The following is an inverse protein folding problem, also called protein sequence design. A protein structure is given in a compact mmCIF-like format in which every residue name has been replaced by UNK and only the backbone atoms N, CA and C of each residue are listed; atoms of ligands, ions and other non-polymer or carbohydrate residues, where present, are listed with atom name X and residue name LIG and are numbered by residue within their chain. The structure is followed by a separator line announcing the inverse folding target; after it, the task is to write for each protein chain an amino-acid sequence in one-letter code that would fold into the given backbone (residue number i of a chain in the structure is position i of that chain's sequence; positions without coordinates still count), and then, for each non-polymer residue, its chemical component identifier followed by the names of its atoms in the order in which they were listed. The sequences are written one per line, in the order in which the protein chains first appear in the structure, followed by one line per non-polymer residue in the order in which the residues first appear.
data_IF_836853721272
#
_entry.id   IF_836853721272
#
_cell.length_a   1.000
_cell.length_b   1.000
_cell.length_c   1.000
_cell.angle_alpha   90.00
_cell.angle_beta   90.00
_cell.angle_gamma   90.00
#
_symmetry.space_group_name_H-M   'P 1'
#
loop_
_entity.id
_entity.type
_entity.pdbx_description
1 polymer ?
#
# COMPACT_ATOMS: atom_id res chain seq x y z
N UNK A 1 20.21 8.49 0.02
CA UNK A 1 20.28 9.48 -1.41
C UNK A 1 19.44 10.49 -0.89
N UNK A 2 20.75 11.46 -0.28
CA UNK A 2 20.98 12.12 0.57
C UNK A 2 21.44 13.89 0.16
N UNK A 3 21.06 13.90 -1.19
CA UNK A 3 22.48 14.84 -1.99
C UNK A 3 22.01 16.50 -2.01
N UNK A 4 20.51 16.51 -2.02
CA UNK A 4 19.85 17.42 -2.09
C UNK A 4 20.09 18.83 -1.58
N UNK A 5 19.64 18.20 -0.20
CA UNK A 5 20.15 18.90 1.01
C UNK A 5 21.22 19.30 2.02
N UNK A 6 22.07 18.42 1.41
CA UNK A 6 23.73 18.35 2.13
C UNK A 6 24.55 19.50 2.01
N UNK A 7 23.80 20.34 0.78
CA UNK A 7 24.50 21.51 0.69
C UNK A 7 23.78 23.05 1.56
N UNK A 8 23.21 22.72 2.13
CA UNK A 8 22.89 23.56 2.72
C UNK A 8 23.21 23.54 4.21
N UNK A 9 24.61 23.34 4.28
CA UNK A 9 25.97 23.65 5.19
C UNK A 9 26.63 24.73 4.96
N UNK A 10 26.42 25.78 5.38
CA UNK A 10 27.27 26.95 5.62
C UNK A 10 26.62 27.78 6.24
N UNK A 11 26.75 28.91 7.04
CA UNK A 11 25.86 30.19 7.24
C UNK A 11 25.92 31.39 6.29
N UNK A 12 26.06 31.26 5.01
CA UNK A 12 26.27 32.57 3.86
C UNK A 12 25.22 31.66 2.83
N UNK A 13 24.26 31.04 2.62
CA UNK A 13 23.45 30.69 1.79
C UNK A 13 23.32 32.25 0.64
N UNK A 14 23.86 32.19 -0.70
CA UNK A 14 23.67 32.78 -1.33
C UNK A 14 21.80 32.98 -1.56
N UNK A 15 20.91 34.17 -1.34
CA UNK A 15 19.36 34.23 -1.92
C UNK A 15 19.17 33.58 -3.62
N UNK A 16 20.18 33.59 -4.08
CA UNK A 16 19.86 32.60 -5.46
C UNK A 16 19.88 30.80 -5.34
N UNK A 17 20.78 30.91 -4.49
CA UNK A 17 20.45 29.29 -4.18
C UNK A 17 19.00 28.78 -3.48
N UNK A 18 18.65 29.31 -2.64
CA UNK A 18 17.75 29.01 -2.03
C UNK A 18 16.33 28.96 -3.06
N UNK A 19 16.14 30.13 -3.66
CA UNK A 19 15.29 30.16 -4.90
C UNK A 19 15.45 29.13 -5.70
N UNK A 20 16.99 28.27 -6.40
CA UNK A 20 16.60 27.18 -7.24
C UNK A 20 16.38 25.97 -6.30
N UNK A 21 16.61 25.69 -5.18
CA UNK A 21 16.38 24.62 -4.44
C UNK A 21 14.36 24.95 -4.55
N UNK A 22 14.08 25.83 -4.00
CA UNK A 22 12.51 26.02 -4.22
C UNK A 22 12.02 25.61 -5.39
N UNK A 23 12.46 26.11 -6.27
CA UNK A 23 11.78 25.69 -8.16
C UNK A 23 12.37 24.50 -8.39
N UNK A 24 13.27 23.54 -7.75
CA UNK A 24 13.83 22.36 -8.00
C UNK A 24 12.78 21.86 -6.74
N UNK A 25 12.31 21.81 -5.86
CA UNK A 25 11.24 21.20 -5.29
C UNK A 25 9.54 21.35 -6.00
N UNK A 26 9.34 22.55 -6.36
CA UNK A 26 8.51 22.57 -6.97
C UNK A 26 7.84 22.21 -8.17
N UNK A 27 8.96 21.32 -9.20
CA UNK A 27 9.28 20.43 -9.79
C UNK A 27 9.29 19.33 -9.84
N UNK A 28 9.36 18.84 -8.59
CA UNK A 28 9.40 17.38 -8.37
C UNK A 28 8.14 17.36 -7.82
N UNK A 29 7.53 18.28 -7.14
CA UNK A 29 6.00 18.29 -6.55
C UNK A 29 4.75 18.29 -8.01
N UNK A 30 5.10 18.77 -9.17
CA UNK A 30 4.53 19.17 -10.34
C UNK A 30 4.88 17.55 -10.87
N UNK A 31 5.99 16.95 -11.12
CA UNK A 31 5.85 15.97 -11.44
C UNK A 31 5.64 14.70 -10.93
N UNK A 32 5.80 14.44 -9.81
CA UNK A 32 4.83 13.61 -8.52
C UNK A 32 3.87 13.31 -8.57
N UNK A 33 2.96 14.29 -8.32
CA UNK A 33 1.60 14.56 -8.18
C UNK A 33 0.80 15.51 -9.15
N UNK A 34 0.78 16.31 -9.96
CA UNK A 34 -0.16 16.84 -11.24
C UNK A 34 0.16 16.49 -12.18
N UNK A 35 1.46 15.64 -13.19
CA UNK A 35 1.85 14.74 -14.41
C UNK A 35 1.23 13.89 -14.89
N UNK A 36 -0.17 13.22 -14.83
CA UNK A 36 -0.36 12.17 -15.77
C UNK A 36 0.77 11.38 -16.35
N UNK A 37 1.34 10.41 -15.41
CA UNK A 37 1.95 9.33 -16.45
C UNK A 37 1.57 8.32 -16.36
N UNK A 38 2.30 7.80 -17.77
CA UNK A 38 1.64 6.23 -18.32
C UNK A 38 2.94 5.39 -17.75
N UNK A 39 4.22 5.80 -17.06
CA UNK A 39 4.84 4.88 -16.85
C UNK A 39 4.99 5.02 -15.18
N UNK A 40 4.68 3.46 -14.66
CA UNK A 40 4.30 3.43 -13.12
C UNK A 40 5.34 3.93 -12.57
N UNK A 41 6.76 2.95 -12.93
CA UNK A 41 7.80 2.66 -12.57
C UNK A 41 8.63 4.63 -12.66
N UNK A 42 8.42 5.05 -13.24
CA UNK A 42 8.45 6.43 -12.90
C UNK A 42 8.28 7.39 -11.92
N UNK A 43 6.47 6.87 -12.05
CA UNK A 43 5.88 7.84 -11.03
C UNK A 43 6.08 7.56 -9.59
N UNK A 44 6.66 5.87 -9.16
CA UNK A 44 6.75 5.60 -7.90
C UNK A 44 8.05 6.28 -7.42
N UNK A 45 8.80 6.39 -8.36
CA UNK A 45 10.18 6.71 -8.55
C UNK A 45 10.09 8.26 -8.19
N UNK A 46 9.61 9.01 -8.48
CA UNK A 46 9.20 10.74 -8.17
C UNK A 46 8.53 10.71 -7.11
N UNK A 47 7.87 9.72 -6.52
CA UNK A 47 6.90 10.19 -5.30
C UNK A 47 7.70 10.15 -4.00
N UNK A 48 8.59 8.50 -4.40
CA UNK A 48 9.56 8.60 -3.50
C UNK A 48 10.65 9.86 -3.14
N UNK A 49 11.07 9.58 -4.19
CA UNK A 49 12.08 11.43 -4.42
C UNK A 49 11.05 12.36 -3.81
N UNK A 50 9.98 12.68 -3.89
CA UNK A 50 9.23 13.79 -3.43
C UNK A 50 9.11 13.64 -1.93
N UNK A 51 8.52 12.74 -1.53
CA UNK A 51 8.33 11.81 0.03
C UNK A 51 9.51 12.29 0.98
N UNK A 52 10.83 11.74 0.55
CA UNK A 52 11.91 12.03 1.41
C UNK A 52 12.11 13.41 1.11
N UNK A 53 11.82 14.34 0.05
CA UNK A 53 12.55 15.92 0.62
C UNK A 53 11.43 16.35 1.31
N UNK A 54 10.14 16.05 1.34
CA UNK A 54 8.83 16.77 2.27
C UNK A 54 9.41 16.37 3.52
N UNK A 55 10.35 14.82 4.10
CA UNK A 55 10.66 14.51 5.17
C UNK A 55 11.78 14.85 6.00
N UNK A 56 12.88 15.16 4.97
CA UNK A 56 13.92 16.72 5.27
C UNK A 56 13.05 17.92 5.42
N UNK A 57 12.59 18.71 4.48
CA UNK A 57 11.74 19.92 5.03
C UNK A 57 11.19 19.67 5.91
N UNK A 58 10.46 19.19 6.67
CA UNK A 58 9.78 18.95 8.00
C UNK A 58 10.25 19.04 9.04
N UNK A 59 11.34 17.89 9.42
CA UNK A 59 12.54 18.36 10.19
C UNK A 59 13.23 19.82 10.61
N UNK A 60 13.40 20.19 9.43
CA UNK A 60 13.60 22.47 9.43
C UNK A 60 13.15 22.83 9.97
N UNK A 61 11.58 22.83 9.34
CA UNK A 61 10.84 23.60 10.23
C UNK A 61 10.23 23.22 11.34
N UNK A 62 10.46 22.19 12.04
CA UNK A 62 10.06 22.03 13.34
C UNK A 62 11.17 23.24 14.35
N UNK A 63 11.97 23.52 14.16
CA UNK A 63 13.22 24.79 14.75
C UNK A 63 12.35 26.18 14.42
N UNK A 64 11.42 26.28 13.65
CA UNK A 64 10.76 28.06 12.75
C UNK A 64 9.62 27.71 12.47
N UNK A 65 8.99 28.70 13.54
CA UNK A 65 7.56 29.09 13.74
C UNK A 65 7.31 30.02 12.71
N UNK A 66 5.81 30.10 11.97
CA UNK A 66 5.17 28.86 11.58
C UNK A 66 4.85 28.10 10.51
N UNK A 67 4.15 26.65 11.18
CA UNK A 67 4.02 25.60 10.37
C UNK A 67 2.74 25.35 9.24
N UNK A 68 2.48 26.66 8.75
CA UNK A 68 1.81 26.82 8.05
C UNK A 68 2.43 27.04 6.53
N UNK A 69 1.96 26.26 5.57
CA UNK A 69 2.50 25.95 3.86
C UNK A 69 1.38 26.07 3.24
N UNK A 70 0.87 27.27 3.24
CA UNK A 70 -0.52 28.13 2.12
C UNK A 70 -0.03 26.71 1.35
N UNK A 71 -0.88 26.04 0.40
CA UNK A 71 -1.18 26.24 -1.20
C UNK A 71 -0.92 24.56 -1.51
N UNK A 72 -0.97 23.39 -0.21
CA UNK A 72 -1.41 22.26 -0.95
C UNK A 72 -2.95 21.75 -1.03
N UNK A 73 -3.06 21.54 -2.41
CA UNK A 73 -4.76 20.95 -2.32
C UNK A 73 -4.83 19.58 -2.91
N UNK A 74 -5.64 18.67 -2.54
CA UNK A 74 -5.99 17.39 -2.23
C UNK A 74 -7.22 16.92 -2.94
N UNK A 75 -7.71 16.08 -3.81
CA UNK A 75 -9.10 15.65 -4.10
C UNK A 75 -8.99 14.31 -3.05
N UNK A 76 -10.61 14.07 -2.78
CA UNK A 76 -10.74 12.74 -2.11
C UNK A 76 -10.10 11.80 -3.32
N UNK A 77 -9.76 10.75 -2.88
CA UNK A 77 -9.30 9.41 -3.25
C UNK A 77 -10.65 8.66 -3.83
N UNK A 78 -12.26 8.24 -3.54
CA UNK A 78 -12.99 8.23 -3.75
C UNK A 78 -14.28 9.34 -3.91
N UNK A 79 -14.74 8.88 -5.44
CA UNK A 79 -16.28 9.68 -5.61
C UNK A 79 -17.46 9.75 -5.17
N UNK A 80 -17.35 9.14 -3.48
CA UNK A 80 -18.84 8.89 -3.30
C UNK A 80 -19.15 10.01 -2.59
N UNK A 81 -19.18 11.14 -2.96
CA UNK A 81 -19.85 12.16 -2.56
C UNK A 81 -19.42 12.45 -0.54
N UNK A 82 -18.68 11.33 -0.26
CA UNK A 82 -18.45 11.30 1.29
C UNK A 82 -17.20 11.92 1.41
N UNK A 83 -16.69 12.49 2.16
CA UNK A 83 -15.00 12.53 2.37
C UNK A 83 -14.39 11.54 2.90
N UNK A 84 -13.21 10.59 2.59
CA UNK A 84 -12.22 10.05 2.89
C UNK A 84 -11.23 10.28 4.05
N UNK A 85 -10.91 11.85 3.54
CA UNK A 85 -10.68 13.04 4.71
C UNK A 85 -11.32 13.50 5.80
N UNK A 86 -10.65 13.51 6.81
CA UNK A 86 -11.75 13.36 8.83
C UNK A 86 -12.29 13.97 8.24
N UNK A 87 -13.47 13.84 9.31
CA UNK A 87 -14.64 14.89 9.60
C UNK A 87 -14.14 15.88 10.45
N UNK A 88 -12.51 16.15 10.61
CA UNK A 88 -12.11 17.76 10.34
C UNK A 88 -11.85 18.39 9.49
N UNK A 89 -12.84 19.17 8.80
CA UNK A 89 -12.66 20.08 7.42
C UNK A 89 -12.44 21.13 8.08
N UNK A 90 -11.34 21.34 8.63
CA UNK A 90 -10.79 23.02 8.28
C UNK A 90 -9.46 22.69 7.41
N UNK A 91 -10.22 23.45 6.66
CA UNK A 91 -8.88 23.31 5.19
C UNK A 91 -7.72 23.81 5.62
N UNK A 92 -6.67 23.43 6.47
CA UNK A 92 -5.60 23.67 6.33
C UNK A 92 -4.46 23.40 5.79
N UNK A 93 -4.69 22.76 4.93
CA UNK A 93 -3.27 22.20 3.73
C UNK A 93 -2.01 22.42 4.84
N UNK A 94 -1.79 21.48 5.80
CA UNK A 94 -0.58 21.67 6.42
C UNK A 94 0.64 20.41 5.37
N UNK A 95 2.34 20.50 6.35
CA UNK A 95 2.92 19.54 5.86
C UNK A 95 2.43 18.07 5.40
N UNK A 96 1.95 17.60 7.01
CA UNK A 96 1.37 16.76 7.13
C UNK A 96 0.17 15.62 6.22
N UNK A 97 -0.39 16.51 5.90
CA UNK A 97 -1.47 15.78 4.51
C UNK A 97 -0.60 15.94 3.53
N UNK A 98 0.38 16.80 3.31
CA UNK A 98 0.98 16.41 2.07
C UNK A 98 1.78 15.15 1.69
N UNK A 99 2.45 15.29 2.88
CA UNK A 99 3.28 13.92 3.25
C UNK A 99 2.65 12.23 3.07
N UNK A 100 1.10 12.52 4.08
CA UNK A 100 0.05 11.56 4.03
C UNK A 100 -0.36 11.38 2.56
N UNK A 101 -0.93 12.29 1.77
CA UNK A 101 -1.41 12.21 0.60
C UNK A 101 -0.29 11.59 -0.47
N UNK A 102 1.04 11.78 -0.35
CA UNK A 102 2.04 11.72 -1.05
C UNK A 102 2.33 9.81 -0.52
N UNK A 103 1.69 9.63 0.53
CA UNK A 103 2.53 8.42 1.02
C UNK A 103 1.64 7.77 0.28
N UNK A 104 0.19 7.26 0.36
CA UNK A 104 -0.75 7.23 -0.07
C UNK A 104 -0.97 6.89 -1.37
N UNK A 105 -0.90 8.05 -2.67
CA UNK A 105 -0.66 7.66 -3.69
C UNK A 105 0.37 6.91 -3.98
N UNK A 106 1.78 6.95 -3.77
CA UNK A 106 2.74 5.89 -3.36
C UNK A 106 2.58 4.33 -3.28
N UNK A 107 1.78 4.12 -2.33
CA UNK A 107 1.14 3.03 -1.89
C UNK A 107 0.38 2.37 -2.98
N UNK A 108 -0.49 3.08 -3.26
CA UNK A 108 -1.72 3.04 -4.58
C UNK A 108 -1.06 2.86 -6.14
N UNK A 109 0.02 3.31 -6.27
CA UNK A 109 1.13 3.23 -7.56
C UNK A 109 1.81 1.64 -7.44
N UNK A 110 2.44 1.33 -6.02
CA UNK A 110 2.79 -0.08 -5.88
C UNK A 110 1.71 -1.23 -6.18
N UNK A 111 0.72 -0.83 -5.41
CA UNK A 111 -0.34 -2.23 -5.84
C UNK A 111 -0.84 -2.30 -6.76
N UNK A 112 -0.60 -1.15 -8.28
CA UNK A 112 -1.03 -1.00 -9.66
C UNK A 112 0.23 -1.66 -10.01
N UNK A 113 1.63 -1.68 -10.05
CA UNK A 113 2.68 -2.20 -10.23
C UNK A 113 2.50 -3.57 -10.30
N UNK A 114 2.31 -3.77 -8.96
CA UNK A 114 1.86 -5.16 -8.70
C UNK A 114 1.31 -6.12 -9.29
N UNK A 115 -0.39 -5.93 -9.68
CA UNK A 115 -1.19 -6.30 -10.10
C UNK A 115 -0.99 -6.09 -11.72
N UNK A 116 -0.54 -5.33 -12.21
CA UNK A 116 0.10 -5.46 -13.88
C UNK A 116 1.22 -6.70 -14.03
N UNK A 117 1.84 -6.94 -12.77
CA UNK A 117 2.46 -8.55 -13.16
C UNK A 117 1.65 -9.76 -13.68
N UNK A 118 2.18 -10.50 -14.97
CA UNK A 118 1.72 -11.50 -15.41
C UNK A 118 1.45 -12.58 -14.93
N UNK A 119 2.68 -13.05 -13.41
CA UNK A 119 2.28 -13.85 -12.37
C UNK A 119 2.70 -15.59 -12.79
N UNK A 120 3.45 -15.09 -14.08
CA UNK A 120 3.77 -16.60 -15.05
C UNK A 120 5.42 -17.00 -14.65
N UNK A 121 5.97 -15.93 -14.14
CA UNK A 121 7.69 -16.54 -13.59
C UNK A 121 7.81 -16.62 -12.12
N UNK A 122 8.41 -17.17 -11.78
CA UNK A 122 9.10 -16.72 -10.23
C UNK A 122 9.25 -15.21 -9.50
N UNK A 123 10.13 -14.74 -10.75
CA UNK A 123 10.30 -13.60 -10.45
C UNK A 123 9.57 -12.39 -10.59
N UNK A 124 8.79 -12.56 -11.08
CA UNK A 124 7.42 -11.34 -11.53
C UNK A 124 6.18 -11.85 -10.24
N UNK A 125 6.25 -12.70 -9.93
CA UNK A 125 5.49 -13.55 -8.43
C UNK A 125 5.91 -12.88 -7.20
N UNK A 126 7.12 -12.90 -7.04
CA UNK A 126 7.74 -12.49 -5.86
C UNK A 126 7.77 -10.81 -6.22
N UNK A 127 8.16 -10.34 -7.07
CA UNK A 127 8.11 -9.03 -7.41
C UNK A 127 6.96 -8.74 -6.67
N UNK A 128 5.43 -8.77 -7.58
CA UNK A 128 4.25 -8.57 -6.90
C UNK A 128 4.41 -8.41 -5.79
N UNK A 129 4.87 -10.01 -5.06
CA UNK A 129 4.27 -9.94 -3.86
C UNK A 129 5.28 -9.13 -2.58
N UNK A 130 6.34 -8.60 -3.02
CA UNK A 130 7.15 -8.03 -2.34
C UNK A 130 6.37 -6.27 -2.86
N UNK A 131 6.01 -5.71 -3.48
CA UNK A 131 5.08 -4.50 -4.10
C UNK A 131 3.86 -4.64 -3.11
N UNK A 132 3.17 -5.44 -3.21
CA UNK A 132 1.87 -5.77 -2.15
C UNK A 132 2.14 -5.40 -0.92
N UNK A 133 3.29 -6.17 -0.17
CA UNK A 133 3.68 -5.46 1.02
C UNK A 133 4.19 -4.08 1.22
N UNK A 134 4.76 -3.62 0.40
CA UNK A 134 5.16 -2.20 0.48
C UNK A 134 4.28 -1.70 0.46
N UNK A 135 3.19 -1.56 -0.63
CA UNK A 135 1.96 -0.76 -0.62
C UNK A 135 1.08 -1.07 0.67
N UNK A 136 1.16 -2.40 1.15
CA UNK A 136 0.15 -2.61 2.48
C UNK A 136 1.32 -1.77 3.74
N UNK A 137 2.54 -1.76 4.14
CA UNK A 137 3.53 -1.07 5.08
C UNK A 137 3.02 0.89 4.53
N UNK A 138 2.65 1.06 3.96
CA UNK A 138 3.13 2.38 3.34
C UNK A 138 1.46 3.23 3.38
N UNK A 139 0.08 2.17 3.55
CA UNK A 139 -1.27 2.76 3.77
C UNK A 139 -0.98 2.48 5.40
N UNK A 140 -0.48 1.42 6.53
CA UNK A 140 -0.50 1.42 7.60
C UNK A 140 -0.02 2.46 8.44
N UNK A 141 1.01 2.84 7.89
CA UNK A 141 1.99 4.07 8.24
C UNK A 141 1.31 5.36 8.34
N UNK A 142 -0.12 5.93 7.84
CA UNK A 142 -0.60 6.74 7.40
C UNK A 142 -1.02 7.86 8.35
N UNK A 143 -1.08 8.82 9.07
CA UNK A 143 -1.95 9.73 10.04
C UNK A 143 -3.00 9.72 10.12
N UNK A 144 -3.67 10.36 11.44
CA UNK A 144 -4.67 10.17 11.60
C UNK A 144 -6.17 11.55 10.94
N UNK A 145 -4.76 11.82 9.63
CA UNK A 145 -5.84 13.33 9.18
C UNK A 145 -6.80 11.72 7.97
N UNK A 146 -6.68 10.57 7.87
CA UNK A 146 -7.27 9.61 7.03
C UNK A 146 -8.17 8.90 7.55
N UNK A 147 -9.18 8.33 7.48
CA UNK A 147 -10.05 7.28 8.36
C UNK A 147 -9.61 6.09 8.41
N UNK A 148 -8.92 5.57 9.57
CA UNK A 148 -7.91 4.71 9.70
C UNK A 148 -8.77 3.22 9.73
N UNK A 149 -9.99 2.79 9.70
CA UNK A 149 -10.29 2.12 8.77
C UNK A 149 -10.25 1.59 7.36
N UNK A 150 -10.26 2.53 6.96
CA UNK A 150 -9.85 2.71 5.24
C UNK A 150 -8.69 2.35 4.93
N UNK A 151 -8.05 3.12 5.92
CA UNK A 151 -6.48 2.48 5.71
C UNK A 151 -6.31 1.21 5.90
N UNK A 152 -6.56 0.82 7.12
CA UNK A 152 -6.44 -0.62 7.47
C UNK A 152 -7.01 -1.59 6.85
N UNK A 153 -7.88 -1.23 5.99
CA UNK A 153 -8.73 -2.31 5.06
C UNK A 153 -7.91 -2.24 3.75
N UNK A 154 -7.64 -1.39 3.13
CA UNK A 154 -6.66 -1.12 2.43
C UNK A 154 -4.77 -2.09 2.56
N UNK A 155 -4.19 -1.88 3.75
CA UNK A 155 -3.24 -2.90 4.28
C UNK A 155 -3.78 -4.08 4.36
N UNK A 156 -4.94 -4.63 4.85
CA UNK A 156 -5.17 -6.08 4.95
C UNK A 156 -5.71 -6.36 3.35
N UNK A 157 -6.07 -5.71 2.21
CA UNK A 157 -6.18 -5.75 1.16
C UNK A 157 -4.76 -6.71 0.38
N UNK A 158 -4.31 -5.50 0.50
CA UNK A 158 -2.72 -5.43 0.23
C UNK A 158 -1.88 -6.97 0.74
N UNK A 159 -2.00 -7.24 1.55
CA UNK A 159 -1.62 -8.23 2.57
C UNK A 159 -2.13 -9.40 2.22
N UNK A 160 -3.38 -10.13 1.66
CA UNK A 160 -4.45 -10.75 1.56
C UNK A 160 -3.84 -10.69 -0.21
N UNK A 161 -3.54 -9.96 -1.20
CA UNK A 161 -2.92 -10.10 -2.49
C UNK A 161 -1.74 -10.57 -2.79
N UNK A 162 -0.71 -10.02 -1.93
CA UNK A 162 0.52 -10.79 -1.06
C UNK A 162 0.80 -12.18 -1.09
N UNK A 163 -0.26 -12.64 -0.25
CA UNK A 163 -0.21 -13.96 -0.40
C UNK A 163 -0.91 -15.14 -0.74
N UNK A 164 -1.87 -14.25 -1.82
CA UNK A 164 -2.36 -14.91 -2.63
C UNK A 164 -1.14 -15.08 -4.19
N UNK A 165 -0.67 -13.75 -4.09
CA UNK A 165 0.78 -14.50 -5.04
C UNK A 165 1.56 -15.33 -4.39
N UNK A 166 1.71 -15.52 -3.15
CA UNK A 166 2.74 -17.04 -2.30
C UNK A 166 1.89 -17.71 -2.64
N UNK A 167 0.15 -17.95 -2.54
CA UNK A 167 -0.65 -18.82 -2.82
C UNK A 167 -0.19 -19.64 -4.34
N UNK A 168 -0.20 -18.85 -5.77
CA UNK A 168 -0.51 -19.03 -6.74
C UNK A 168 1.10 -19.71 -7.14
N UNK A 169 2.64 -19.26 -6.49
CA UNK A 169 3.97 -19.60 -6.98
C UNK A 169 3.51 -21.26 -5.95
N UNK A 170 3.19 -21.58 -4.62
CA UNK A 170 3.50 -22.85 -3.86
C UNK A 170 2.53 -23.59 -4.45
N UNK A 171 1.63 -23.67 -5.16
CA UNK A 171 0.94 -24.49 -5.93
C UNK A 171 1.44 -24.72 -6.99
N UNK A 172 1.60 -23.85 -7.98
CA UNK A 172 2.73 -24.22 -8.99
C UNK A 172 4.42 -24.88 -8.98
N UNK A 173 4.75 -24.83 -7.82
CA UNK A 173 5.71 -25.56 -7.31
C UNK A 173 5.52 -26.68 -6.44
N UNK A 174 4.44 -26.76 -6.97
CA UNK A 174 3.87 -28.47 -6.34
C UNK A 174 4.37 -28.36 -4.53
N UNK A 175 4.16 -27.46 -4.00
CA UNK A 175 4.85 -27.56 -3.15
C UNK A 175 3.73 -28.19 -1.89
N UNK A 176 4.01 -28.73 -0.77
CA UNK A 176 3.52 -30.39 0.09
C UNK A 176 2.35 -29.28 0.67
N UNK A 177 1.01 -30.17 0.60
CA UNK A 177 -0.49 -29.62 0.91
C UNK A 177 -0.62 -29.19 1.99
N UNK A 178 0.26 -29.40 3.32
CA UNK A 178 0.37 -28.54 4.54
C UNK A 178 0.90 -26.90 4.17
N UNK A 179 1.82 -26.76 3.63
CA UNK A 179 2.27 -25.51 3.43
C UNK A 179 0.98 -24.99 2.74
N UNK A 180 0.30 -25.13 1.62
CA UNK A 180 -0.87 -24.92 0.70
C UNK A 180 -2.13 -24.31 1.69
N UNK A 181 -2.31 -25.54 2.59
CA UNK A 181 -3.15 -24.97 3.45
C UNK A 181 -2.61 -23.57 4.28
N UNK A 182 -1.32 -23.62 4.91
CA UNK A 182 -1.10 -22.63 5.89
C UNK A 182 -0.98 -21.46 5.08
N UNK A 183 -0.73 -21.31 3.45
CA UNK A 183 -0.46 -19.99 3.09
C UNK A 183 -1.90 -19.65 2.23
N UNK A 184 -2.72 -20.64 1.69
CA UNK A 184 -4.59 -20.71 1.45
C UNK A 184 -5.20 -19.52 2.96
N UNK A 185 -4.86 -20.35 3.98
CA UNK A 185 -5.57 -19.88 5.63
C UNK A 185 -5.54 -18.64 5.58
N UNK A 186 -3.82 -18.18 5.41
CA UNK A 186 -3.47 -16.82 6.16
C UNK A 186 -4.18 -15.87 4.67
N UNK A 187 -4.33 -16.67 3.21
CA UNK A 187 -4.92 -15.15 2.59
C UNK A 187 -6.10 -14.80 3.04
N UNK A 188 -6.79 -15.61 3.06
CA UNK A 188 -8.71 -16.27 3.77
C UNK A 188 -8.66 -15.07 5.04
N UNK A 189 -7.76 -15.40 5.99
CA UNK A 189 -7.81 -14.51 7.37
C UNK A 189 -7.66 -12.94 6.64
N UNK A 190 -6.88 -12.41 6.17
CA UNK A 190 -6.46 -11.26 5.34
C UNK A 190 -7.54 -10.39 4.67
N UNK A 191 -7.63 -11.80 3.84
CA UNK A 191 -9.32 -10.83 3.31
C UNK A 191 -10.39 -10.53 4.10
N UNK A 192 -10.59 -11.96 5.09
CA UNK A 192 -12.12 -11.91 6.06
C UNK A 192 -11.56 -10.29 6.78
N UNK A 193 -10.51 -10.03 7.69
CA UNK A 193 -10.50 -9.11 8.19
C UNK A 193 -10.19 -7.61 7.61
N UNK A 194 -10.18 -7.75 5.89
CA UNK A 194 -10.12 -6.65 4.90
C UNK A 194 -12.16 -6.62 4.80
N UNK A 195 -12.73 -7.46 4.66
CA UNK A 195 -14.39 -7.59 4.18
C UNK A 195 -15.05 -6.98 5.80
N UNK A 196 -14.59 -7.35 6.60
CA UNK A 196 -14.79 -6.45 8.37
C UNK A 196 -14.92 -5.24 8.39
N UNK A 197 -13.73 -4.74 7.84
CA UNK A 197 -13.30 -3.13 8.07
C UNK A 197 -13.88 -2.33 6.88
N UNK A 198 -13.96 -2.67 6.00
CA UNK A 198 -14.55 -2.18 4.35
C UNK A 198 -16.43 -2.41 4.49
N UNK A 199 -16.46 -3.09 5.86
CA UNK A 199 -18.20 -3.29 5.72
C UNK A 199 -18.53 -1.73 6.71
N UNK A 200 -17.61 -1.66 7.95
CA UNK A 200 -17.75 -0.04 8.63
C UNK A 200 -17.81 0.86 7.40
N UNK A 201 -16.95 0.66 6.32
CA UNK A 201 -16.87 1.92 5.63
C UNK A 201 -17.70 1.86 4.48
N UNK A 202 -18.33 0.73 4.27
CA UNK A 202 -19.23 0.30 3.11
C UNK A 202 -19.50 1.43 2.19
N UNK A 203 -19.79 2.70 2.75
CA UNK A 203 -19.96 3.78 2.24
C UNK A 203 -19.27 4.46 1.16
N UNK A 204 -17.53 4.16 1.02
CA UNK A 204 -16.77 4.50 0.69
C UNK A 204 -16.39 3.37 -0.97
N UNK A 205 -16.60 2.58 -0.57
CA UNK A 205 -16.22 1.52 -1.69
C UNK A 205 -17.50 0.88 -2.64
N UNK A 206 -16.90 0.61 -4.01
CA UNK A 206 -17.83 0.42 -4.68
C UNK A 206 -18.27 -0.99 -4.38
N UNK A 207 -19.68 -1.41 -5.11
CA UNK A 207 -19.96 -3.20 -4.79
C UNK A 207 -19.31 -3.93 -4.99
N UNK A 208 -18.68 -3.83 -6.02
CA UNK A 208 -18.00 -4.90 -7.23
C UNK A 208 -16.88 -5.37 -5.97
N UNK A 209 -15.75 -4.16 -5.08
CA UNK A 209 -14.73 -4.55 -4.26
C UNK A 209 -15.29 -5.19 -2.92
N UNK A 210 -16.83 -4.77 -2.55
CA UNK A 210 -17.18 -5.51 -1.13
C UNK A 210 -17.40 -7.11 -1.68
N UNK A 211 -18.12 -7.56 -2.94
CA UNK A 211 -18.19 -8.47 -3.15
C UNK A 211 -16.92 -9.40 -3.40
N UNK A 212 -16.43 -8.82 -4.28
CA UNK A 212 -14.82 -9.49 -4.61
C UNK A 212 -13.77 -9.86 -3.11
N UNK A 213 -13.82 -8.76 -2.54
CA UNK A 213 -13.12 -9.32 -1.14
C UNK A 213 -13.59 -10.30 -0.12
N UNK A 214 -15.00 -10.27 -0.09
CA UNK A 214 -15.56 -11.43 0.57
C UNK A 214 -15.43 -12.58 -0.53
N UNK A 215 -15.56 -12.85 -1.30
CA UNK A 215 -15.64 -14.06 -2.41
C UNK A 215 -14.16 -14.52 -2.19
N UNK A 216 -13.15 -13.69 -2.66
CA UNK A 216 -11.83 -14.35 -1.74
C UNK A 216 -11.77 -14.69 -0.83
N UNK A 217 -12.38 -14.31 0.49
CA UNK A 217 -11.97 -14.82 1.68
C UNK A 217 -12.47 -15.99 1.42
N UNK A 218 -14.13 -16.30 1.22
CA UNK A 218 -14.61 -17.70 1.45
C UNK A 218 -13.94 -18.51 0.22
N UNK A 219 -13.15 -18.61 -0.87
CA UNK A 219 -12.26 -18.87 -1.82
C UNK A 219 -11.19 -19.53 -1.28
N UNK A 220 -10.87 -18.80 -0.56
CA UNK A 220 -9.08 -18.88 0.08
C UNK A 220 -9.53 -19.60 1.13
N UNK A 221 -10.82 -19.65 1.75
CA UNK A 221 -11.03 -20.39 2.81
C UNK A 221 -11.35 -21.85 2.36
N UNK A 222 -11.74 -22.05 1.43
CA UNK A 222 -12.62 -23.49 0.77
C UNK A 222 -11.04 -24.26 0.35
N UNK A 223 -10.36 -23.27 -0.26
CA UNK A 223 -8.89 -23.73 -0.85
C UNK A 223 -8.07 -24.46 0.40
N UNK A 224 -7.94 -23.33 1.58
CA UNK A 224 -7.33 -24.40 2.57
C UNK A 224 -8.00 -25.86 3.05
N UNK A 225 -9.39 -25.66 3.45
CA UNK A 225 -10.18 -26.85 3.56
C UNK A 225 -10.12 -27.87 3.18
N UNK A 226 -9.85 -27.62 1.33
CA UNK A 226 -9.89 -28.74 0.34
C UNK A 226 -7.91 -29.07 1.20
N UNK A 227 -6.88 -28.52 0.61
CA UNK A 227 -5.70 -28.81 0.76
C UNK A 227 -5.70 -29.78 2.18
N UNK A 228 -6.31 -29.22 3.35
CA UNK A 228 -6.17 -29.95 4.77
C UNK A 228 -7.21 -31.51 4.61
N UNK A 229 -8.34 -31.15 4.19
CA UNK A 229 -8.63 -32.67 3.17
C UNK A 229 -7.67 -33.60 2.82
N UNK A 230 -6.95 -33.44 1.99
CA UNK A 230 -5.88 -33.81 1.30
C UNK A 230 -5.00 -34.24 2.43
N UNK A 231 -4.69 -33.37 3.37
CA UNK A 231 -3.62 -34.05 4.36
C UNK A 231 -4.24 -34.91 5.03
N UNK A 232 -5.35 -34.71 5.49
CA UNK A 232 -6.08 -35.59 6.64
C UNK A 232 -5.84 -37.07 5.99
N UNK A 233 -6.45 -37.32 4.72
CA UNK A 233 -6.68 -38.64 3.84
C UNK A 233 -5.52 -39.19 3.86
N UNK A 234 -4.18 -38.28 3.90
CA UNK A 234 -3.07 -39.22 3.88
C UNK A 234 -2.51 -40.11 5.26
N UNK A 235 -2.77 -38.96 6.23
CA UNK A 235 -2.83 -39.32 7.43
C UNK A 235 -3.51 -41.06 7.79
N UNK A 236 -4.94 -40.71 7.32
CA UNK A 236 -5.96 -42.01 7.63
C UNK A 236 -5.63 -43.04 7.00
N UNK A 237 -4.75 -43.25 5.46
CA UNK A 237 -4.27 -44.11 5.07
C UNK A 237 -3.01 -45.10 5.43
N UNK A 238 -2.51 -43.91 6.26
CA UNK A 238 -0.92 -44.55 6.90
C UNK A 238 -1.29 -45.05 7.90
N UNK A 239 -2.06 -44.90 8.78
CA UNK A 239 -2.52 -45.58 9.71
C UNK A 239 -3.28 -46.61 10.11
N UNK A 240 -3.88 -46.80 8.96
CA UNK A 240 -5.13 -48.15 8.69
C UNK A 240 -3.88 -49.03 7.59
N UNK A 241 -2.27 -48.69 7.22
CA UNK A 241 -1.66 -49.75 6.14
C UNK A 241 -0.93 -50.51 7.18
N UNK A 242 -0.26 -49.61 8.21
CA UNK A 242 0.74 -50.08 9.34
C UNK A 242 0.38 -50.56 10.74
N UNK A 243 -0.71 -50.62 10.74
CA UNK A 243 -1.72 -51.71 11.97
C UNK A 243 -2.34 -53.10 11.59
N UNK A 244 -1.24 -53.68 10.75
CA UNK A 244 -1.26 -55.27 10.16
C UNK A 244 -0.26 -55.48 10.10
#
# INVERSE_FOLDING_TARGET
MTLFFANFQTGSAQTGDVRAAIEAFSRLRSRACCQPTRNLQSLVNSLAEYYDQLTVFEKRFEQTAPQHLEGFKWNDAFESGKSFFGKTQNSVSDIFLERAAVLFNYGAVLSQIAASQSFLTDDETKTAAKLFQQSAAAHKNLTNDLNPETLLAFSNIMLAQSQEAFYRKAYAEKLNPKALVKVAAQAADFYSEASKTMDLTKNYWKKEWLNTIAGKAFGFQAIAEFHGAQVRRFYFLFYFTHQR
#
